data_IF_916336402654
#
_entry.id   IF_916336402654
#
_cell.length_a   1.000
_cell.length_b   1.000
_cell.length_c   1.000
_cell.angle_alpha   90.00
_cell.angle_beta   90.00
_cell.angle_gamma   90.00
#
_symmetry.space_group_name_H-M   'P 1'
#
loop_
_entity.id
_entity.type
_entity.pdbx_description
1 polymer ?
#
# COMPACT_ATOMS: atom_id res chain seq x y z
N UNK A 1 21.78 5.48 3.52
CA UNK A 1 21.44 4.20 2.22
C UNK A 1 21.00 3.34 3.47
N UNK A 2 20.16 2.55 2.55
CA UNK A 2 20.21 1.25 2.90
C UNK A 2 21.04 -0.02 2.25
N UNK A 3 20.99 -0.74 3.19
CA UNK A 3 22.53 -2.08 3.12
C UNK A 3 22.03 -3.17 2.20
N UNK A 4 22.64 -3.66 1.07
CA UNK A 4 22.45 -4.42 0.65
C UNK A 4 21.34 -5.37 1.25
N UNK A 5 21.56 -5.83 2.69
CA UNK A 5 20.48 -7.00 3.07
C UNK A 5 19.24 -6.13 3.94
N UNK A 6 19.30 -5.03 3.88
CA UNK A 6 18.33 -4.67 4.42
C UNK A 6 16.94 -4.16 2.73
N UNK A 7 17.60 -3.83 1.59
CA UNK A 7 16.78 -4.42 0.44
C UNK A 7 16.43 -5.20 0.05
N UNK A 8 17.71 -6.52 0.17
CA UNK A 8 17.11 -7.64 -0.01
C UNK A 8 16.03 -8.40 0.62
N UNK A 9 15.75 -8.05 2.03
CA UNK A 9 14.86 -8.35 2.87
C UNK A 9 13.57 -7.66 2.82
N UNK A 10 13.83 -6.28 2.15
CA UNK A 10 12.31 -5.07 1.85
C UNK A 10 11.72 -5.96 0.42
N UNK A 11 12.27 -6.75 -0.20
CA UNK A 11 12.05 -7.36 -1.21
C UNK A 11 11.38 -8.73 -1.19
N UNK A 12 11.96 -9.21 -0.46
CA UNK A 12 11.34 -10.60 0.28
C UNK A 12 10.01 -10.66 1.00
N UNK A 13 10.31 -9.41 1.96
CA UNK A 13 8.62 -9.09 2.79
C UNK A 13 7.27 -8.52 1.41
N UNK A 14 8.38 -7.47 0.54
CA UNK A 14 7.48 -6.92 -0.34
C UNK A 14 6.21 -8.20 -1.10
N UNK A 15 7.24 -9.52 -1.94
CA UNK A 15 6.65 -10.58 -2.26
C UNK A 15 6.15 -11.25 -1.77
N UNK A 16 6.45 -11.09 -0.36
CA UNK A 16 5.45 -12.36 0.76
C UNK A 16 4.18 -12.02 1.17
N UNK A 17 4.11 -10.94 1.60
CA UNK A 17 2.78 -10.26 2.39
C UNK A 17 2.27 -9.66 1.20
N UNK A 18 2.46 -9.49 -0.03
CA UNK A 18 1.90 -9.02 -1.51
C UNK A 18 1.27 -10.89 -1.47
N UNK A 19 1.66 -11.81 -1.81
CA UNK A 19 1.16 -12.98 -1.97
C UNK A 19 0.16 -13.33 -0.72
N UNK A 20 0.45 -13.04 0.42
CA UNK A 20 -0.26 -13.66 1.74
C UNK A 20 -1.55 -12.55 1.20
N UNK A 21 -1.93 -11.74 1.31
CA UNK A 21 -2.59 -10.62 1.60
C UNK A 21 -3.78 -11.21 0.21
N UNK A 22 -3.55 -11.57 -1.08
CA UNK A 22 -3.64 -11.63 -2.42
C UNK A 22 -4.51 -13.61 -2.44
N UNK A 23 -3.53 -14.39 -1.66
CA UNK A 23 -4.27 -15.38 -1.55
C UNK A 23 -4.26 -16.08 -0.92
N UNK A 24 -3.93 -16.16 0.22
CA UNK A 24 -4.16 -16.46 1.55
C UNK A 24 -4.88 -16.10 2.64
N UNK A 25 -5.49 -14.90 2.52
CA UNK A 25 -6.53 -14.04 3.51
C UNK A 25 -7.53 -14.26 3.15
N UNK A 26 -8.35 -15.05 3.99
CA UNK A 26 -10.28 -15.29 2.97
C UNK A 26 -11.14 -14.32 4.05
N UNK A 27 -11.01 -13.08 4.04
CA UNK A 27 -11.47 -12.05 4.75
C UNK A 27 -12.45 -11.39 3.87
N UNK A 28 -13.58 -11.19 4.29
CA UNK A 28 -14.67 -10.67 2.48
C UNK A 28 -14.55 -9.26 3.01
N UNK A 29 -13.80 -8.97 4.07
CA UNK A 29 -13.78 -7.23 3.97
C UNK A 29 -12.31 -6.61 3.56
N UNK A 30 -11.85 -7.92 2.75
CA UNK A 30 -10.81 -7.10 2.29
C UNK A 30 -11.03 -7.65 0.43
N UNK A 31 -11.22 -6.06 -0.11
CA UNK A 31 -11.71 -6.22 -1.43
C UNK A 31 -10.71 -5.39 -2.37
N UNK A 32 -10.91 -5.42 -3.18
CA UNK A 32 -10.06 -4.23 -4.26
C UNK A 32 -8.74 -4.92 -4.68
N UNK A 33 -7.87 -3.63 -5.25
CA UNK A 33 -6.78 -4.39 -5.57
C UNK A 33 -5.70 -3.67 -4.14
N UNK A 34 -5.51 -4.86 -3.78
CA UNK A 34 -4.30 -4.09 -2.74
C UNK A 34 -2.78 -4.76 -3.25
N UNK A 35 -2.14 -3.58 -3.39
CA UNK A 35 -0.38 -3.28 -3.55
C UNK A 35 0.13 -3.17 -2.68
N UNK A 36 1.15 -3.57 -2.06
CA UNK A 36 2.45 -3.77 -0.93
C UNK A 36 3.20 -2.16 -2.47
N UNK A 37 3.53 -1.17 -1.85
CA UNK A 37 3.74 -0.36 -2.48
C UNK A 37 5.35 -0.19 -2.34
N UNK A 38 5.14 -0.15 -1.04
CA UNK A 38 6.84 0.35 -0.15
C UNK A 38 7.39 -0.55 1.20
N UNK A 39 8.71 -0.82 1.42
CA UNK A 39 9.12 -1.77 2.62
C UNK A 39 10.12 -0.88 2.96
N UNK A 40 10.16 -0.74 3.96
CA UNK A 40 11.51 0.17 4.86
C UNK A 40 11.50 -0.54 5.85
N UNK A 41 12.95 -1.56 5.48
CA UNK A 41 13.62 -2.15 7.07
C UNK A 41 14.69 -1.30 7.57
N UNK A 42 14.83 -1.56 8.55
CA UNK A 42 15.95 -0.91 9.51
C UNK A 42 16.73 -1.87 9.70
N UNK A 43 18.48 -1.15 10.13
CA UNK A 43 19.36 -1.77 9.99
C UNK A 43 19.95 -3.14 10.35
N UNK A 44 19.20 -2.91 11.66
CA UNK A 44 19.29 -4.35 12.65
C UNK A 44 18.36 -5.44 12.01
N UNK A 45 16.81 -5.46 10.75
CA UNK A 45 16.40 -5.95 10.75
C UNK A 45 15.19 -6.72 11.79
N UNK A 46 14.51 -6.03 12.83
CA UNK A 46 14.19 -6.09 13.51
C UNK A 46 12.81 -5.63 13.57
N UNK A 47 12.71 -4.43 12.38
CA UNK A 47 11.34 -3.59 11.89
C UNK A 47 11.16 -3.71 10.70
N UNK A 48 10.16 -3.85 10.22
CA UNK A 48 9.78 -3.45 8.50
C UNK A 48 8.32 -2.60 8.68
N UNK A 49 8.39 -1.87 7.61
CA UNK A 49 7.19 -0.88 7.74
C UNK A 49 6.77 -0.92 6.28
N UNK A 50 5.05 -1.49 6.21
CA UNK A 50 5.07 -1.91 5.11
C UNK A 50 4.26 -1.17 4.86
N UNK A 51 4.01 -0.49 3.40
CA UNK A 51 2.97 0.52 3.47
C UNK A 51 2.13 0.05 1.65
N UNK A 52 0.62 0.34 2.17
CA UNK A 52 -0.22 -0.88 1.14
C UNK A 52 -1.39 0.21 0.56
N UNK A 53 -1.30 0.34 -0.67
CA UNK A 53 -2.14 0.96 -1.54
C UNK A 53 -3.35 0.32 -1.38
N UNK A 54 -4.98 0.84 -1.49
CA UNK A 54 -5.79 -0.10 -1.80
C UNK A 54 -7.00 0.77 -2.37
N UNK A 55 -7.13 0.45 -4.14
CA UNK A 55 -8.00 0.79 -4.51
C UNK A 55 -8.68 0.18 -5.24
N UNK A 56 -9.82 1.07 -6.15
CA UNK A 56 -11.02 -0.09 -6.89
C UNK A 56 -12.36 -0.20 -5.76
N UNK A 57 -12.44 0.83 -4.88
CA UNK A 57 -13.80 0.56 -3.95
C UNK A 57 -13.25 1.89 -3.39
N UNK A 58 -14.65 2.34 -2.21
CA UNK A 58 -14.96 3.86 -1.93
C UNK A 58 -14.38 3.45 -0.25
N UNK A 59 -13.92 5.16 -0.37
CA UNK A 59 -13.01 5.48 0.75
C UNK A 59 -13.38 4.65 1.76
N UNK A 60 -14.78 4.28 2.34
CA UNK A 60 -15.27 3.44 3.43
C UNK A 60 -14.91 1.96 3.57
N UNK A 61 -15.17 1.13 2.41
CA UNK A 61 -15.13 -0.20 1.79
C UNK A 61 -13.33 -0.40 1.64
N UNK A 62 -12.33 0.97 1.58
CA UNK A 62 -11.04 0.89 1.65
C UNK A 62 -10.47 0.87 3.33
N UNK A 63 -11.03 1.63 4.11
CA UNK A 63 -10.71 1.78 5.71
C UNK A 63 -11.21 0.01 5.95
N UNK A 64 -11.69 -0.36 5.84
CA UNK A 64 -12.55 -1.41 6.46
C UNK A 64 -11.43 -2.96 5.90
N UNK A 65 -10.81 -2.83 4.81
CA UNK A 65 -10.11 -3.67 4.10
C UNK A 65 -8.36 -3.21 4.92
N UNK A 66 -8.38 -1.97 5.21
CA UNK A 66 -7.00 -2.24 5.88
C UNK A 66 -7.21 -2.20 7.23
N UNK A 67 -8.08 -1.80 7.76
CA UNK A 67 -8.49 -2.25 9.22
C UNK A 67 -8.63 -3.53 9.64
N UNK A 68 -9.20 -4.75 8.23
CA UNK A 68 -9.37 -6.16 8.36
C UNK A 68 -7.63 -6.61 8.32
N UNK A 69 -6.84 -5.87 7.33
CA UNK A 69 -5.30 -6.00 7.22
C UNK A 69 -4.74 -6.24 8.69
N UNK A 70 -4.87 -5.26 9.28
CA UNK A 70 -4.23 -4.85 10.59
C UNK A 70 -4.44 -5.84 11.52
N UNK A 71 -5.80 -6.65 11.47
CA UNK A 71 -6.73 -7.06 12.55
C UNK A 71 -6.01 -8.51 12.32
N UNK A 72 -5.01 -9.01 10.81
CA UNK A 72 -4.80 -10.57 10.41
C UNK A 72 -3.05 -9.99 10.35
N UNK A 73 -2.72 -8.96 11.41
CA UNK A 73 -1.32 -8.86 10.83
C UNK A 73 -0.41 -9.82 11.67
N UNK A 74 -0.71 -10.34 12.71
CA UNK A 74 -0.57 -11.63 13.63
C UNK A 74 -0.11 -13.35 12.32
N UNK A 75 -1.38 -13.20 12.08
CA UNK A 75 -1.74 -14.55 11.00
C UNK A 75 -0.62 -14.04 9.64
N UNK A 76 -0.84 -12.72 9.33
CA UNK A 76 0.37 -12.26 8.40
C UNK A 76 1.89 -12.43 8.33
N UNK A 77 2.45 -12.01 10.04
CA UNK A 77 3.52 -12.38 10.44
C UNK A 77 3.88 -13.82 10.63
N UNK A 78 3.21 -14.68 10.89
CA UNK A 78 3.52 -15.89 10.99
C UNK A 78 3.61 -17.14 10.06
N UNK A 79 2.85 -16.71 8.78
CA UNK A 79 2.71 -16.84 7.30
C UNK A 79 4.36 -16.43 6.49
N UNK A 80 4.72 -15.31 6.94
CA UNK A 80 5.79 -14.55 6.41
C UNK A 80 6.28 -15.40 6.89
N UNK A 81 7.01 -15.90 8.30
CA UNK A 81 8.17 -16.72 8.67
C UNK A 81 8.29 -18.16 7.68
N UNK A 82 7.34 -18.76 7.28
CA UNK A 82 7.56 -19.66 6.12
C UNK A 82 8.36 -18.92 4.99
N UNK A 83 8.17 -18.05 4.54
CA UNK A 83 9.14 -17.16 3.39
C UNK A 83 10.40 -16.59 3.75
N UNK A 84 10.40 -16.34 5.00
CA UNK A 84 11.64 -15.98 4.97
C UNK A 84 12.62 -16.89 5.98
N UNK A 85 13.84 -17.26 5.01
CA UNK A 85 14.45 -18.24 5.53
C UNK A 85 15.86 -17.75 6.47
N UNK A 86 15.57 -16.42 6.54
CA UNK A 86 16.34 -15.87 7.72
C UNK A 86 16.24 -16.26 9.35
N UNK A 87 17.79 -16.44 9.92
CA UNK A 87 17.23 -16.77 11.21
C UNK A 87 15.89 -16.08 12.19
N UNK A 88 15.88 -14.66 11.44
CA UNK A 88 15.12 -13.96 12.27
C UNK A 88 14.27 -12.70 11.25
N UNK A 89 12.61 -13.19 11.83
CA UNK A 89 11.74 -12.26 10.77
C UNK A 89 11.42 -11.12 11.59
N UNK A 90 11.92 -9.71 10.51
CA UNK A 90 10.95 -8.56 11.13
C UNK A 90 9.64 -8.76 11.31
N UNK A 91 9.41 -7.79 12.83
CA UNK A 91 8.11 -7.50 12.98
C UNK A 91 7.66 -6.34 11.54
N UNK A 92 6.63 -6.47 11.11
CA UNK A 92 5.67 -6.04 10.46
C UNK A 92 4.89 -4.78 10.95
N UNK A 93 4.95 -3.56 10.67
CA UNK A 93 4.44 -2.62 10.77
C UNK A 93 3.30 -1.86 9.42
N UNK A 94 1.99 -2.02 9.80
CA UNK A 94 1.43 -1.96 8.17
C UNK A 94 0.97 -0.03 8.31
N UNK A 95 1.21 0.50 6.85
CA UNK A 95 0.76 1.82 7.02
C UNK A 95 -0.02 1.95 5.99
N UNK A 96 -0.97 2.77 5.43
CA UNK A 96 -1.58 3.19 4.30
C UNK A 96 -1.18 3.83 3.54
N UNK A 97 -0.54 3.61 2.00
CA UNK A 97 0.18 4.52 1.36
C UNK A 97 -0.75 5.11 0.57
N UNK A 98 -1.17 6.60 0.58
CA UNK A 98 -2.52 7.26 0.31
C UNK A 98 -1.86 8.36 -0.98
N UNK A 99 -0.03 8.05 -1.58
CA UNK A 99 0.57 9.13 -2.05
C UNK A 99 -0.23 9.21 -3.61
N UNK A 100 -0.55 8.02 -4.33
CA UNK A 100 -1.21 7.35 -5.07
C UNK A 100 -2.66 8.41 -5.52
N UNK A 101 -3.13 7.95 -4.15
CA UNK A 101 -4.57 8.79 -3.89
C UNK A 101 -4.86 10.26 -4.22
N UNK A 102 -3.73 10.83 -3.47
CA UNK A 102 -3.53 12.35 -3.19
C UNK A 102 -3.16 12.99 -4.71
N UNK A 103 -2.54 12.07 -5.21
CA UNK A 103 -1.70 12.56 -6.33
C UNK A 103 -2.45 12.75 -7.76
N UNK A 104 -3.57 11.30 -7.51
CA UNK A 104 -4.91 11.47 -8.39
C UNK A 104 -5.85 12.15 -8.47
N UNK A 105 -6.17 12.57 -6.86
CA UNK A 105 -7.09 13.82 -6.44
C UNK A 105 -6.72 15.07 -7.69
N UNK A 106 -5.22 15.53 -6.73
CA UNK A 106 -4.47 16.58 -7.23
C UNK A 106 -4.66 16.65 -8.93
N UNK A 107 -4.57 16.27 -10.03
CA UNK A 107 -4.78 15.76 -10.97
C UNK A 107 -5.74 15.74 -11.57
N UNK A 108 -6.92 15.34 -11.23
CA UNK A 108 -8.07 15.51 -10.81
C UNK A 108 -8.54 17.11 -10.84
N UNK A 109 -8.39 17.41 -10.49
CA UNK A 109 -8.45 19.40 -9.59
C UNK A 109 -7.94 19.78 -10.89
N UNK A 110 -6.92 19.87 -10.96
CA UNK A 110 -6.08 20.47 -12.27
C UNK A 110 -6.64 20.68 -13.58
N UNK A 111 -7.32 19.10 -13.45
CA UNK A 111 -8.05 18.97 -14.93
C UNK A 111 -9.67 20.05 -15.01
N UNK A 112 -10.26 19.80 -13.61
CA UNK A 112 -11.45 20.57 -13.48
C UNK A 112 -10.93 21.94 -13.57
N UNK A 113 -9.86 22.59 -12.78
CA UNK A 113 -9.81 24.07 -13.54
C UNK A 113 -9.39 23.98 -14.69
N UNK A 114 -8.52 23.89 -15.45
CA UNK A 114 -8.06 23.56 -17.13
C UNK A 114 -9.53 23.57 -17.37
N UNK A 115 -10.44 22.78 -17.53
CA UNK A 115 -11.93 22.74 -18.13
C UNK A 115 -12.62 24.50 -17.79
N UNK A 116 -12.70 24.59 -16.51
CA UNK A 116 -13.61 25.97 -16.07
C UNK A 116 -12.57 27.03 -16.78
N UNK A 117 -11.21 27.49 -17.18
CA UNK A 117 -10.69 27.97 -17.68
C UNK A 117 -10.51 28.13 -19.16
N UNK A 118 -10.64 27.21 -20.35
CA UNK A 118 -11.08 26.72 -21.63
C UNK A 118 -12.80 27.15 -21.30
N UNK A 119 -13.51 27.12 -20.80
CA UNK A 119 -14.93 27.19 -21.11
C UNK A 119 -15.34 28.72 -20.81
N UNK A 120 -14.68 29.57 -19.90
CA UNK A 120 -14.36 31.21 -19.40
C UNK A 120 -13.96 32.10 -20.89
N UNK A 121 -12.71 31.11 -21.34
CA UNK A 121 -11.75 31.58 -22.54
C UNK A 121 -12.67 31.73 -23.53
N UNK A 122 -13.40 30.30 -23.71
CA UNK A 122 -14.47 30.08 -25.09
C UNK A 122 -15.78 31.56 -25.14
N UNK A 123 -15.99 31.45 -23.80
CA UNK A 123 -17.05 32.78 -23.50
C UNK A 123 -16.86 34.02 -23.83
N UNK A 124 -15.83 34.11 -23.50
CA UNK A 124 -14.83 35.85 -24.32
C UNK A 124 -14.82 36.16 -25.77
N UNK A 125 -14.28 35.04 -26.21
CA UNK A 125 -14.63 35.02 -27.94
C UNK A 125 -15.41 34.80 -28.35
N UNK A 126 -16.95 34.99 -27.31
CA UNK A 126 -18.44 35.26 -28.30
C UNK A 126 -18.27 36.64 -28.39
#
# INVERSE_FOLDING_TARGET
MPSRRQERMARVIKEAVSDIINNHLQDPRIEGVISVTEVNTEPDLKRAEVFLSIMGQDEKKQRLAFSAIQHAAGRIQALLGDYVKARFCPHLYFHEDTRLKKTMETLKLIDEVSKEFKTETENEKK
#
